data_IF_691812733793
#
_entry.id   IF_691812733793
#
_cell.length_a   1.000
_cell.length_b   1.000
_cell.length_c   1.000
_cell.angle_alpha   90.00
_cell.angle_beta   90.00
_cell.angle_gamma   90.00
#
_symmetry.space_group_name_H-M   'P 1'
#
loop_
_entity.id
_entity.type
_entity.pdbx_description
1 polymer ?
#
# COMPACT_ATOMS: atom_id res chain seq x y z
N UNK A 1 16.38 -25.97 7.78
CA UNK A 1 17.04 -24.70 7.78
C UNK A 1 15.40 -23.74 7.79
N UNK A 2 15.09 -23.57 8.65
CA UNK A 2 13.36 -22.67 8.02
C UNK A 2 14.41 -21.07 8.06
N UNK A 3 14.50 -21.46 6.47
CA UNK A 3 14.88 -19.64 6.30
C UNK A 3 13.85 -18.81 6.63
N UNK A 4 13.82 -17.53 7.83
CA UNK A 4 12.78 -16.51 7.84
C UNK A 4 12.66 -15.36 6.44
N UNK A 5 11.89 -15.68 6.37
CA UNK A 5 11.22 -15.28 4.98
C UNK A 5 11.12 -13.94 5.31
N UNK A 6 11.84 -12.88 4.31
CA UNK A 6 12.42 -11.00 4.37
C UNK A 6 11.08 -10.50 3.71
N UNK A 7 10.59 -9.35 4.07
CA UNK A 7 9.89 -8.55 3.16
C UNK A 7 10.41 -6.54 3.28
N UNK A 8 10.65 -6.07 2.37
CA UNK A 8 10.78 -5.11 2.17
C UNK A 8 9.82 -4.13 1.33
N UNK A 9 9.89 -3.05 2.09
CA UNK A 9 8.73 -2.07 1.78
C UNK A 9 9.27 -0.35 0.68
N UNK A 10 8.75 -0.24 0.05
CA UNK A 10 9.35 0.92 -1.16
C UNK A 10 8.13 1.66 -1.32
N UNK A 11 7.86 2.96 -0.48
CA UNK A 11 7.02 3.34 -0.65
C UNK A 11 7.01 5.21 -1.43
N UNK A 12 6.03 5.58 -2.48
CA UNK A 12 6.32 6.45 -3.00
C UNK A 12 5.16 7.37 -2.77
N UNK A 13 4.82 8.49 -2.83
CA UNK A 13 3.64 9.60 -2.85
C UNK A 13 3.29 10.06 -1.91
N UNK A 14 2.23 10.04 -1.03
CA UNK A 14 1.61 10.71 0.09
C UNK A 14 1.45 10.04 1.08
N UNK A 15 1.77 10.71 2.40
CA UNK A 15 1.04 10.58 3.67
C UNK A 15 -0.22 9.27 3.59
N UNK A 16 -1.08 8.88 2.51
CA UNK A 16 -2.28 8.45 3.05
C UNK A 16 -1.47 6.63 2.56
N UNK A 17 -0.73 6.81 1.09
CA UNK A 17 0.18 5.94 0.84
C UNK A 17 1.69 4.99 2.10
N UNK A 18 1.66 6.40 3.15
CA UNK A 18 2.70 6.04 3.96
C UNK A 18 1.55 5.20 5.09
N UNK A 19 0.81 5.35 5.22
CA UNK A 19 -0.05 4.99 6.20
C UNK A 19 -0.70 3.34 5.54
N UNK A 20 -0.96 2.94 4.05
CA UNK A 20 -0.97 1.67 3.27
C UNK A 20 -0.02 0.80 3.45
N UNK A 21 0.88 1.43 3.33
CA UNK A 21 2.49 0.67 3.66
C UNK A 21 2.61 -0.19 5.06
N UNK A 22 3.01 1.27 5.93
CA UNK A 22 2.65 0.34 7.31
C UNK A 22 1.85 -0.53 7.80
N UNK A 23 0.38 -0.22 6.96
CA UNK A 23 -0.62 -1.44 7.67
C UNK A 23 -0.51 -2.82 6.43
N UNK A 24 0.37 -2.71 5.47
CA UNK A 24 0.53 -3.78 4.67
C UNK A 24 1.78 -4.49 5.42
N UNK A 25 3.11 -3.83 6.03
CA UNK A 25 3.89 -4.25 6.93
C UNK A 25 2.95 -5.16 7.99
N UNK A 26 2.03 -4.69 8.77
CA UNK A 26 1.26 -5.28 10.02
C UNK A 26 0.94 -6.83 9.43
N UNK A 27 0.61 -6.74 7.99
CA UNK A 27 -0.10 -7.96 7.38
C UNK A 27 1.47 -8.72 7.04
N UNK A 28 2.05 -8.11 6.94
CA UNK A 28 3.40 -9.77 6.43
C UNK A 28 3.98 -9.53 7.62
N UNK A 29 3.98 -8.65 8.57
CA UNK A 29 4.49 -9.26 10.08
C UNK A 29 3.71 -10.36 10.84
N UNK A 30 2.29 -10.28 10.36
CA UNK A 30 1.17 -11.55 11.37
C UNK A 30 1.37 -12.55 10.21
N UNK A 31 1.81 -12.68 8.99
CA UNK A 31 2.42 -13.84 8.38
C UNK A 31 3.32 -14.46 8.04
N UNK A 32 4.41 -14.13 8.69
CA UNK A 32 5.73 -14.84 9.64
C UNK A 32 6.90 -14.03 9.05
N UNK A 33 6.49 -12.97 8.19
CA UNK A 33 8.00 -12.27 7.71
C UNK A 33 8.55 -11.86 8.35
N UNK A 34 9.64 -11.28 8.30
CA UNK A 34 10.48 -10.00 9.03
C UNK A 34 10.69 -8.80 7.96
N UNK A 35 10.65 -7.88 8.61
CA UNK A 35 11.00 -6.46 7.89
C UNK A 35 12.24 -6.40 7.71
N UNK A 36 12.74 -5.94 6.31
CA UNK A 36 14.60 -5.48 6.15
C UNK A 36 14.43 -4.10 5.63
N UNK A 37 15.09 -3.12 6.08
CA UNK A 37 15.31 -1.90 5.69
C UNK A 37 15.40 -1.84 3.63
N UNK A 38 15.20 -0.70 3.66
CA UNK A 38 14.98 -0.35 2.27
C UNK A 38 16.17 -0.99 0.84
N UNK A 39 16.00 -1.43 0.05
CA UNK A 39 17.20 -2.37 -0.65
C UNK A 39 17.94 -2.98 -0.46
N UNK A 40 17.82 -3.40 1.16
CA UNK A 40 18.75 -4.84 1.33
C UNK A 40 17.93 -6.18 0.55
N UNK A 41 18.68 -6.99 0.81
CA UNK A 41 18.08 -8.37 0.31
C UNK A 41 17.00 -8.99 0.87
N UNK A 42 15.63 -8.86 0.35
CA UNK A 42 15.00 -9.26 0.36
C UNK A 42 14.10 -10.60 -0.48
N UNK A 43 13.17 -11.52 0.05
CA UNK A 43 12.44 -12.18 -0.59
C UNK A 43 11.09 -12.00 -1.25
N UNK A 44 10.74 -10.71 -1.04
CA UNK A 44 9.62 -10.04 -1.23
C UNK A 44 10.13 -8.34 -1.08
N UNK A 45 9.39 -7.70 -2.01
CA UNK A 45 9.70 -6.19 -2.69
C UNK A 45 8.08 -5.96 -2.59
N UNK A 46 7.69 -5.09 -1.76
CA UNK A 46 6.45 -3.72 -2.09
C UNK A 46 6.61 -2.74 -2.44
N UNK A 47 6.02 -2.21 -3.61
CA UNK A 47 6.34 -0.91 -4.25
C UNK A 47 5.30 -0.02 -4.25
N UNK A 48 4.68 0.56 -3.01
CA UNK A 48 3.75 1.05 -2.90
C UNK A 48 3.66 2.92 -3.66
N UNK A 49 2.97 2.51 -4.60
CA UNK A 49 2.98 3.20 -6.16
C UNK A 49 1.75 4.71 -6.16
N UNK A 50 2.72 5.57 -6.75
CA UNK A 50 2.28 6.78 -6.84
C UNK A 50 1.58 7.26 -7.79
N UNK A 51 0.47 8.25 -8.01
CA UNK A 51 0.21 8.75 -9.63
C UNK A 51 -0.62 9.92 -9.66
N UNK A 52 0.21 10.76 -8.30
CA UNK A 52 -0.32 12.43 -8.06
C UNK A 52 0.27 13.34 -9.68
N UNK A 53 1.71 12.62 -9.44
CA UNK A 53 2.23 13.16 -10.77
C UNK A 53 2.96 12.15 -11.70
N UNK A 54 3.00 12.51 -13.33
CA UNK A 54 3.71 11.80 -14.01
C UNK A 54 5.56 11.65 -13.70
N UNK A 55 5.90 12.23 -12.93
CA UNK A 55 6.80 12.11 -12.06
C UNK A 55 6.86 10.79 -11.52
N UNK A 56 5.92 10.86 -10.63
CA UNK A 56 5.62 9.63 -9.81
C UNK A 56 5.39 8.37 -10.65
N UNK A 57 4.82 8.21 -11.71
CA UNK A 57 4.73 7.10 -12.63
C UNK A 57 5.68 6.95 -12.73
N UNK A 58 6.74 7.63 -13.67
CA UNK A 58 7.98 7.55 -14.25
C UNK A 58 8.94 6.50 -12.80
N UNK A 59 9.21 7.36 -11.73
CA UNK A 59 10.07 6.70 -10.57
C UNK A 59 9.52 5.42 -9.95
N UNK A 60 8.07 5.22 -10.06
CA UNK A 60 7.50 3.80 -9.78
C UNK A 60 7.87 3.05 -11.06
N UNK A 61 7.72 2.95 -12.19
CA UNK A 61 8.69 2.19 -13.42
C UNK A 61 9.97 2.11 -12.61
N UNK A 62 10.94 3.00 -12.57
CA UNK A 62 12.52 2.85 -12.65
C UNK A 62 12.55 1.96 -11.27
N UNK A 63 12.21 2.31 -10.39
CA UNK A 63 11.89 1.76 -8.85
C UNK A 63 11.98 -0.40 -9.48
N UNK A 64 10.67 -0.36 -10.06
CA UNK A 64 10.36 -1.80 -9.96
C UNK A 64 11.62 -2.64 -10.91
N UNK A 65 12.12 -1.69 -11.90
CA UNK A 65 12.88 -2.20 -13.26
C UNK A 65 14.30 -2.02 -12.34
N UNK A 66 14.95 -1.43 -11.40
CA UNK A 66 16.14 -1.62 -10.52
C UNK A 66 15.85 -2.45 -9.55
N UNK A 67 14.80 -2.76 -9.14
CA UNK A 67 14.30 -4.12 -8.03
C UNK A 67 14.92 -5.14 -8.27
N UNK A 68 14.04 -5.30 -9.89
CA UNK A 68 14.29 -6.55 -10.95
C UNK A 68 15.75 -6.82 -10.94
N UNK A 69 16.56 -5.92 -11.23
CA UNK A 69 17.91 -6.20 -11.80
C UNK A 69 18.46 -6.29 -10.75
N UNK A 70 18.72 -5.77 -9.13
CA UNK A 70 19.19 -5.96 -8.44
C UNK A 70 19.05 -7.54 -7.55
N UNK A 71 17.64 -7.98 -7.84
CA UNK A 71 17.35 -8.72 -7.05
C UNK A 71 15.70 -9.81 -7.78
N UNK A 72 16.99 -10.70 -8.89
CA UNK A 72 16.19 -11.00 -10.01
C UNK A 72 15.41 -12.46 -9.17
N UNK A 73 15.14 -13.06 -8.20
CA UNK A 73 14.38 -13.92 -7.77
C UNK A 73 13.98 -13.75 -6.78
N UNK A 74 14.15 -12.44 -6.17
CA UNK A 74 12.78 -11.96 -5.91
C UNK A 74 11.34 -11.59 -6.18
N UNK A 75 10.09 -11.86 -5.06
CA UNK A 75 8.71 -11.84 -5.64
C UNK A 75 8.57 -9.93 -5.75
N UNK A 76 7.94 -9.57 -6.37
CA UNK A 76 7.94 -8.20 -7.05
C UNK A 76 6.62 -7.40 -6.51
N UNK A 77 5.49 -7.25 -5.76
CA UNK A 77 4.47 -7.16 -5.28
C UNK A 77 4.06 -5.07 -5.60
N UNK A 78 3.60 -4.58 -6.47
CA UNK A 78 3.06 -3.49 -6.57
C UNK A 78 1.80 -2.97 -6.11
N UNK A 79 1.71 -1.84 -5.47
CA UNK A 79 0.57 -1.55 -4.61
C UNK A 79 0.36 -0.30 -4.84
N UNK A 80 -1.03 0.58 -4.96
CA UNK A 80 -1.43 1.71 -4.95
C UNK A 80 -1.76 2.19 -5.81
N UNK A 81 -1.85 3.64 -5.96
CA UNK A 81 -2.52 4.58 -6.97
C UNK A 81 -2.15 4.64 -8.89
N UNK A 82 -0.75 4.08 -9.02
CA UNK A 82 -0.52 4.25 -10.70
C UNK A 82 -1.21 2.44 -10.64
N UNK A 83 -0.61 1.37 -9.57
CA UNK A 83 -0.81 0.18 -9.83
C UNK A 83 -2.83 0.38 -10.40
N UNK A 84 -3.44 0.76 -9.34
CA UNK A 84 -4.71 1.09 -9.44
C UNK A 84 -5.21 1.70 -11.17
N UNK A 85 -4.98 2.86 -11.89
CA UNK A 85 -4.62 3.76 -12.99
C UNK A 85 -4.43 2.62 -13.91
N UNK A 86 -3.23 2.25 -14.00
CA UNK A 86 -2.66 1.35 -15.27
C UNK A 86 -2.21 0.26 -14.78
N UNK A 87 -2.48 -0.85 -14.27
CA UNK A 87 -2.16 -2.17 -14.15
C UNK A 87 -1.32 -3.02 -15.21
N UNK A 88 -1.84 -2.45 -16.54
CA UNK A 88 -1.40 -2.90 -18.01
C UNK A 88 0.14 -2.84 -18.23
N UNK A 89 0.33 -1.08 -17.33
CA UNK A 89 1.86 -0.90 -17.74
C UNK A 89 2.88 -2.03 -16.86
N UNK A 90 2.47 -2.39 -15.76
CA UNK A 90 2.87 -3.07 -14.81
C UNK A 90 2.72 -4.24 -15.77
N UNK A 91 2.20 -5.45 -16.13
CA UNK A 91 1.57 -6.34 -17.00
C UNK A 91 3.18 -6.81 -17.92
N UNK A 92 3.07 -5.91 -18.32
CA UNK A 92 3.43 -5.35 -20.12
C UNK A 92 5.09 -4.69 -19.95
N UNK A 93 5.36 -5.02 -18.67
CA UNK A 93 6.84 -4.59 -18.24
C UNK A 93 7.26 -6.08 -18.10
N UNK A 94 6.72 -6.67 -17.28
CA UNK A 94 7.28 -8.37 -17.29
C UNK A 94 8.38 -8.18 -15.78
N UNK A 95 8.25 -7.51 -15.01
CA UNK A 95 8.85 -7.46 -14.24
C UNK A 95 8.41 -7.21 -12.03
N UNK A 96 7.30 -7.79 -12.99
CA UNK A 96 5.94 -7.75 -11.49
C UNK A 96 5.68 -9.09 -11.19
N UNK A 97 5.41 -9.39 -10.56
CA UNK A 97 4.85 -10.86 -10.04
C UNK A 97 3.21 -10.71 -9.81
N UNK A 98 3.21 -9.51 -8.64
CA UNK A 98 1.87 -9.24 -8.32
C UNK A 98 1.51 -7.75 -8.32
N UNK A 99 0.22 -7.30 -8.84
CA UNK A 99 -0.31 -6.24 -9.21
C UNK A 99 -2.02 -6.15 -7.95
N UNK A 100 -1.55 -5.22 -7.07
CA UNK A 100 -2.60 -5.44 -6.31
C UNK A 100 -3.17 -3.18 -6.35
N UNK A 101 -4.39 -3.40 -6.72
CA UNK A 101 -4.74 -1.70 -6.82
C UNK A 101 -4.74 -1.00 -5.52
N UNK A 102 -5.71 -0.74 -5.17
CA UNK A 102 -6.05 0.48 -3.78
C UNK A 102 -7.40 -0.60 -2.85
N UNK A 103 -7.51 -1.42 -3.03
CA UNK A 103 -8.49 -2.66 -2.62
C UNK A 103 -7.98 -3.96 -2.65
N UNK A 104 -8.53 -4.88 -1.57
CA UNK A 104 -8.33 -6.03 -1.69
C UNK A 104 -6.20 -6.03 -1.20
N UNK A 105 -6.12 -5.10 -0.70
CA UNK A 105 -4.46 -4.98 -0.07
C UNK A 105 -4.65 -5.78 1.40
N UNK A 106 -5.07 -6.36 1.95
CA UNK A 106 -5.68 -7.26 3.09
C UNK A 106 -5.37 -8.56 2.42
N UNK A 107 -5.45 -8.79 1.15
CA UNK A 107 -4.84 -10.58 0.75
C UNK A 107 -3.41 -10.24 0.11
N UNK A 108 -2.57 -9.55 0.11
CA UNK A 108 -1.02 -8.95 -0.35
C UNK A 108 -0.26 -10.18 0.17
N UNK A 109 -0.54 -11.04 0.91
CA UNK A 109 0.22 -11.84 1.48
C UNK A 109 -0.22 -13.34 0.79
N UNK A 110 -0.99 -13.35 0.59
CA UNK A 110 -1.60 -14.65 -0.14
C UNK A 110 -1.59 -14.47 -1.41
N UNK A 111 -1.42 -13.49 -2.18
CA UNK A 111 -1.07 -13.40 -3.71
C UNK A 111 0.58 -13.56 -3.83
N UNK A 112 1.06 -12.89 -2.76
CA UNK A 112 2.68 -12.56 -2.88
C UNK A 112 3.09 -14.42 -2.72
N UNK A 113 2.41 -15.70 -1.98
CA UNK A 113 2.40 -16.21 -2.19
C UNK A 113 2.09 -17.38 -2.97
N UNK A 114 0.75 -17.04 -3.48
CA UNK A 114 0.20 -17.55 -4.99
C UNK A 114 0.93 -17.41 -5.94
N UNK A 115 1.84 -16.27 -6.04
CA UNK A 115 2.92 -15.87 -6.66
C UNK A 115 4.04 -16.36 -7.59
N UNK A 116 4.36 -17.33 -6.30
CA UNK A 116 5.50 -17.49 -6.15
C UNK A 116 5.53 -18.86 -6.92
N UNK A 117 6.57 -19.31 -8.22
CA UNK A 117 6.22 -19.74 -9.34
C UNK A 117 5.34 -19.93 -10.21
N UNK A 118 4.40 -19.03 -10.03
CA UNK A 118 3.36 -19.15 -11.11
C UNK A 118 3.74 -18.61 -12.19
N UNK A 119 4.84 -18.03 -12.67
CA UNK A 119 5.20 -17.97 -13.98
C UNK A 119 4.69 -16.61 -15.27
N UNK A 120 3.76 -16.10 -14.36
CA UNK A 120 3.17 -15.00 -15.10
C UNK A 120 2.48 -14.27 -13.71
N UNK A 121 2.31 -12.79 -13.89
CA UNK A 121 1.85 -11.56 -13.09
C UNK A 121 0.60 -12.03 -12.55
N UNK A 122 0.35 -11.92 -11.44
CA UNK A 122 -1.18 -12.29 -10.59
C UNK A 122 -1.79 -10.76 -10.30
N UNK A 123 -2.72 -10.12 -11.11
CA UNK A 123 -3.24 -9.08 -11.23
C UNK A 123 -4.45 -9.11 -10.59
N UNK A 124 -4.56 -8.15 -9.47
CA UNK A 124 -5.87 -8.24 -8.52
C UNK A 124 -6.70 -6.63 -8.58
N UNK A 125 -6.33 -6.18 -9.77
CA UNK A 125 -7.25 -4.61 -9.50
C UNK A 125 -8.39 -4.52 -9.73
N UNK A 126 -9.08 -4.41 -8.94
CA UNK A 126 -10.41 -4.20 -8.98
C UNK A 126 -11.17 -2.78 -9.86
N UNK A 127 -12.28 -3.08 -10.35
CA UNK A 127 -13.20 -1.52 -10.77
C UNK A 127 -13.01 -0.95 -9.80
N UNK A 128 -12.40 0.62 -8.62
CA UNK A 128 -12.26 0.68 -7.86
C UNK A 128 -13.52 1.55 -7.81
N UNK A 129 -14.10 2.16 -8.95
CA UNK A 129 -15.61 2.70 -8.79
C UNK A 129 -16.68 2.00 -8.23
N UNK A 130 -16.84 1.23 -8.72
CA UNK A 130 -17.38 -0.68 -7.83
C UNK A 130 -17.71 -0.43 -6.14
N UNK A 131 -16.45 0.10 -5.89
CA UNK A 131 -16.23 -0.71 -4.02
C UNK A 131 -16.58 0.75 -3.39
N UNK A 132 -17.38 0.15 -2.69
CA UNK A 132 -18.07 0.94 -1.84
C UNK A 132 -17.85 1.20 -0.15
N UNK A 133 -17.37 -0.14 0.27
CA UNK A 133 -16.42 -0.56 1.31
C UNK A 133 -15.11 0.12 1.93
N UNK A 134 -14.91 0.54 2.81
CA UNK A 134 -13.65 0.32 3.27
C UNK A 134 -13.04 0.03 3.78
N UNK A 135 -11.88 -0.55 3.03
CA UNK A 135 -11.11 -1.37 3.24
C UNK A 135 -10.08 -1.40 4.53
N UNK A 136 -10.76 -2.06 5.49
CA UNK A 136 -10.15 -1.52 7.05
C UNK A 136 -8.77 -2.68 7.24
N UNK A 137 -7.74 -1.90 7.05
CA UNK A 137 -6.57 -2.83 7.54
C UNK A 137 -5.92 -1.55 8.80
N UNK A 138 -5.33 -2.25 9.62
CA UNK A 138 -5.03 -2.07 11.03
C UNK A 138 -3.40 -1.74 11.03
N UNK A 139 -3.00 -0.61 11.74
CA UNK A 139 -1.65 -0.48 11.48
C UNK A 139 -1.45 -0.85 13.19
N UNK A 140 0.20 -1.99 13.21
CA UNK A 140 1.16 -2.04 14.52
C UNK A 140 1.89 -1.33 14.17
N UNK A 141 2.26 -0.86 15.19
CA UNK A 141 3.67 0.03 15.16
C UNK A 141 4.71 -1.11 15.62
N UNK A 142 6.06 -0.63 14.66
CA UNK A 142 7.22 -1.60 14.95
C UNK A 142 8.39 -0.60 15.06
N UNK A 143 8.99 -1.40 16.75
CA UNK A 143 10.62 -0.45 16.49
C UNK A 143 10.07 0.59 17.38
N UNK A 144 10.97 1.99 17.04
CA UNK A 144 10.88 2.88 18.56
C UNK A 144 9.37 3.66 17.99
N UNK A 145 8.53 3.90 18.90
CA UNK A 145 7.68 4.99 18.66
C UNK A 145 7.84 6.45 18.50
N UNK A 146 7.39 6.47 17.40
CA UNK A 146 7.48 8.30 17.04
C UNK A 146 6.62 9.02 17.98
N UNK A 147 6.23 10.08 17.99
CA UNK A 147 5.47 11.09 18.76
C UNK A 147 4.28 10.87 18.22
N UNK A 148 3.94 10.86 16.75
CA UNK A 148 2.59 11.11 15.96
C UNK A 148 2.57 10.04 15.15
N UNK A 149 1.33 9.41 15.46
CA UNK A 149 0.74 8.66 14.35
C UNK A 149 -0.02 8.76 13.53
N UNK A 150 -0.22 8.30 11.95
CA UNK A 150 -1.00 8.93 10.97
C UNK A 150 -2.35 7.83 11.16
N UNK A 151 -3.46 7.89 10.87
CA UNK A 151 -4.70 7.01 11.08
C UNK A 151 -6.05 7.60 9.60
N UNK A 152 -5.94 6.87 8.79
CA UNK A 152 -6.83 6.72 7.89
C UNK A 152 -8.37 6.56 8.41
N UNK A 153 -9.10 7.38 8.10
CA UNK A 153 -10.49 7.40 8.56
C UNK A 153 -11.20 7.55 7.42
N UNK A 154 -10.81 7.99 6.37
CA UNK A 154 -11.56 8.51 4.67
C UNK A 154 -10.67 7.65 4.00
N UNK A 155 -11.02 7.37 2.34
CA UNK A 155 -10.91 7.30 1.34
C UNK A 155 -11.34 7.49 0.62
N UNK A 156 -10.69 7.91 -0.74
CA UNK A 156 -11.80 8.42 -2.29
C UNK A 156 -11.78 9.58 -1.35
N UNK A 157 -12.82 10.44 -3.03
CA UNK A 157 -13.62 11.54 -3.17
C UNK A 157 -14.76 12.02 -4.17
N UNK A 158 -15.96 12.53 -3.75
CA UNK A 158 -16.75 12.53 -4.51
C UNK A 158 -16.75 14.07 -5.16
N UNK A 159 -15.44 14.86 -5.28
CA UNK A 159 -15.75 16.68 -6.03
C UNK A 159 -15.47 16.53 -7.42
N UNK A 160 -15.12 15.53 -7.59
CA UNK A 160 -14.17 15.43 -9.06
C UNK A 160 -13.75 16.97 -10.10
N UNK A 161 -12.95 17.50 -8.87
CA UNK A 161 -11.92 18.42 -9.80
C UNK A 161 -11.08 18.38 -10.54
N UNK A 162 -11.42 19.02 -11.52
CA UNK A 162 -11.42 18.98 -12.94
C UNK A 162 -9.57 18.57 -13.33
N UNK A 163 -8.67 19.02 -12.17
CA UNK A 163 -7.32 18.62 -12.30
C UNK A 163 -6.85 17.53 -10.84
N UNK A 164 -7.67 16.69 -10.73
CA UNK A 164 -7.54 15.85 -9.53
C UNK A 164 -7.93 14.45 -10.01
N UNK A 165 -6.69 13.80 -9.81
CA UNK A 165 -6.78 12.29 -9.93
C UNK A 165 -7.55 11.58 -9.05
N UNK A 166 -7.67 11.87 -7.50
CA UNK A 166 -8.60 10.83 -6.30
C UNK A 166 -9.71 10.19 -6.74
N UNK A 167 -10.42 11.03 -7.70
CA UNK A 167 -11.77 10.33 -7.62
C UNK A 167 -11.57 8.98 -8.39
N UNK A 168 -10.80 9.19 -9.54
CA UNK A 168 -10.27 7.64 -10.08
C UNK A 168 -9.56 7.10 -9.80
N UNK A 169 -8.07 7.54 -9.08
CA UNK A 169 -7.30 6.55 -8.08
C UNK A 169 -8.17 5.79 -7.09
N UNK A 170 -8.73 6.66 -6.52
CA UNK A 170 -9.07 5.75 -5.22
C UNK A 170 -10.75 5.86 -5.07
N UNK A 171 -11.86 6.05 -6.03
CA UNK A 171 -12.90 5.83 -5.97
C UNK A 171 -13.39 6.76 -5.30
N UNK A 172 -14.78 6.38 -5.06
CA UNK A 172 -15.33 7.23 -4.39
C UNK A 172 -15.28 7.30 -3.11
N UNK A 173 -16.09 8.66 -2.64
CA UNK A 173 -16.23 8.45 -1.05
C UNK A 173 -16.30 7.52 0.33
N UNK A 174 -15.43 6.76 0.82
CA UNK A 174 -15.52 6.20 1.52
C UNK A 174 -15.10 6.22 3.45
N UNK A 175 -16.02 5.90 4.44
CA UNK A 175 -15.65 6.25 5.67
C UNK A 175 -15.17 4.81 6.55
N UNK A 176 -14.40 4.84 7.31
CA UNK A 176 -13.76 4.05 8.13
C UNK A 176 -15.08 4.23 8.77
N UNK A 177 -15.51 2.91 9.76
CA UNK A 177 -16.28 2.58 10.79
C UNK A 177 -15.71 2.63 12.15
N UNK A 178 -16.61 4.23 13.15
CA UNK A 178 -15.77 4.69 13.87
C UNK A 178 -15.41 3.83 15.19
N UNK A 179 -16.12 3.12 15.42
CA UNK A 179 -15.47 1.61 16.18
C UNK A 179 -13.88 1.21 16.08
N UNK A 180 -14.21 0.87 14.27
CA UNK A 180 -12.47 0.45 13.87
C UNK A 180 -11.61 1.70 14.51
N UNK A 181 -11.76 2.95 13.73
CA UNK A 181 -10.95 4.06 14.18
C UNK A 181 -10.47 4.40 15.48
N UNK A 182 -11.42 4.32 16.29
CA UNK A 182 -11.14 4.30 18.12
C UNK A 182 -10.46 2.91 18.30
N UNK A 183 -10.69 1.67 18.00
CA UNK A 183 -9.87 0.88 17.98
C UNK A 183 -8.21 0.54 17.91
N UNK A 184 -8.18 1.51 16.65
CA UNK A 184 -6.53 1.85 16.56
C UNK A 184 -5.75 3.14 17.18
N UNK A 185 -6.75 3.86 17.35
CA UNK A 185 -5.77 4.98 18.30
C UNK A 185 -6.20 4.27 19.85
N UNK A 186 -6.72 3.45 20.17
CA UNK A 186 -6.60 2.81 21.43
C UNK A 186 -5.17 2.20 21.59
N UNK A 187 -4.97 1.02 20.21
CA UNK A 187 -3.96 0.60 20.36
C UNK A 187 -2.75 1.23 19.99
N UNK A 188 -2.65 2.67 19.60
CA UNK A 188 -1.58 3.26 19.31
C UNK A 188 -0.86 4.03 20.50
N UNK A 189 -2.28 4.54 21.13
CA UNK A 189 -2.22 5.25 22.75
C UNK A 189 -1.43 3.91 23.88
N UNK A 190 -1.91 2.60 23.54
CA UNK A 190 -1.12 1.88 24.94
C UNK A 190 0.31 1.71 24.11
N UNK A 191 0.71 1.73 22.70
CA UNK A 191 2.07 1.63 22.25
C UNK A 191 2.78 3.05 22.84
N UNK A 192 2.21 3.79 23.42
CA UNK A 192 2.99 5.36 23.51
C UNK A 192 2.90 6.71 22.30
N UNK A 193 2.18 6.44 21.72
CA UNK A 193 1.95 7.82 20.84
C UNK A 193 0.86 8.62 21.52
N UNK A 194 1.71 9.65 21.14
CA UNK A 194 0.80 10.94 21.88
C UNK A 194 -0.50 11.79 20.87
N UNK A 195 0.79 11.93 19.80
CA UNK A 195 -0.44 12.72 18.74
C UNK A 195 -0.64 11.70 17.69
N UNK A 196 -2.25 11.68 17.27
CA UNK A 196 -2.56 11.00 16.40
C UNK A 196 -3.64 12.05 15.31
N UNK A 197 -2.85 12.36 13.83
CA UNK A 197 -3.38 12.82 12.95
C UNK A 197 -4.42 12.18 12.24
N UNK A 198 -5.98 12.27 12.12
CA UNK A 198 -6.86 11.95 11.11
C UNK A 198 -6.65 12.25 9.68
N UNK A 199 -6.25 11.10 8.99
CA UNK A 199 -6.32 11.29 7.60
C UNK A 199 -7.03 11.12 6.21
N UNK A 200 -7.31 11.96 5.55
CA UNK A 200 -8.57 11.65 4.36
C UNK A 200 -8.16 12.06 3.31
N UNK A 201 -8.22 11.03 2.23
CA UNK A 201 -8.11 11.78 0.61
C UNK A 201 -8.69 13.07 0.24
N UNK A 202 -9.94 13.10 0.82
CA UNK A 202 -10.99 14.57 0.37
C UNK A 202 -10.33 16.05 0.82
N UNK A 203 -9.68 16.60 0.61
CA UNK A 203 -9.32 17.68 0.38
C UNK A 203 -9.88 18.87 0.72
N UNK A 204 -11.47 18.84 0.40
CA UNK A 204 -12.86 19.66 0.69
C UNK A 204 -12.77 19.87 2.04
N UNK A 205 -12.47 18.25 2.96
CA UNK A 205 -12.81 18.62 4.59
C UNK A 205 -11.34 19.55 5.30
N UNK A 206 -10.92 19.61 4.57
CA UNK A 206 -9.62 20.38 5.58
C UNK A 206 -9.67 21.52 5.96
N UNK A 207 -10.72 22.59 6.23
CA UNK A 207 -11.24 23.29 6.19
C UNK A 207 -11.93 23.28 7.54
#
# INVERSE_FOLDING_TARGET
MNTEKTVSFITLGCKVNQYDSDAMRTLFVDGGYSQVEDYKNADVYVINTCSVTSIGDRKSRQMVRRIRRQHPDAVIAVAGCYAQLAPEVFEKMGDVDVIVGLHNRSHIVEYVEEARGAGKPLNEVVDIMKVNTFENMFVRPEGEVKTRAFIKVQEGCDNYCTFCIIPYARGRLKSRRQEDAVKEIRNLVDTGYRDCLLYTSDAARRI
#
